data_IF_809473773331
#
_entry.id   IF_809473773331
#
_cell.length_a   1.000
_cell.length_b   1.000
_cell.length_c   1.000
_cell.angle_alpha   90.00
_cell.angle_beta   90.00
_cell.angle_gamma   90.00
#
_symmetry.space_group_name_H-M   'P 1'
#
loop_
_entity.id
_entity.type
_entity.pdbx_description
1 polymer ?
#
# COMPACT_ATOMS: atom_id res chain seq x y z
N UNK A 1 5.22 8.36 46.59
CA UNK A 1 3.97 7.87 45.70
C UNK A 1 3.50 9.20 45.27
N UNK A 2 2.69 10.11 46.48
CA UNK A 2 1.65 10.89 45.54
C UNK A 2 2.59 12.28 45.08
N UNK A 3 3.97 12.58 45.62
CA UNK A 3 4.36 13.51 45.23
C UNK A 3 5.35 13.31 43.90
N UNK A 4 5.69 12.15 43.94
CA UNK A 4 6.47 11.65 42.80
C UNK A 4 5.65 11.28 41.02
N UNK A 5 4.10 11.22 41.90
CA UNK A 5 3.51 10.83 40.39
C UNK A 5 3.29 12.70 39.95
N UNK A 6 3.15 13.77 41.14
CA UNK A 6 2.80 15.14 40.36
C UNK A 6 4.26 15.56 39.92
N UNK A 7 5.73 15.50 40.25
CA UNK A 7 7.03 15.32 39.36
C UNK A 7 7.06 14.71 38.15
N UNK A 8 6.13 13.83 38.03
CA UNK A 8 6.18 13.00 36.55
C UNK A 8 5.14 13.33 35.85
N UNK A 9 4.52 14.26 36.26
CA UNK A 9 3.31 15.07 35.01
C UNK A 9 2.04 14.49 35.26
N UNK A 10 1.58 14.05 36.03
CA UNK A 10 0.21 13.39 36.30
C UNK A 10 -0.50 14.24 37.11
N UNK A 11 -2.00 14.55 36.14
CA UNK A 11 -2.90 15.72 36.79
C UNK A 11 -3.05 15.25 38.03
N UNK A 12 -3.27 14.50 39.21
CA UNK A 12 -3.19 14.37 39.98
C UNK A 12 -2.97 13.51 40.91
N UNK A 13 -2.68 13.42 42.22
CA UNK A 13 -1.58 12.78 42.83
C UNK A 13 -2.19 11.24 43.02
N UNK A 14 -1.16 10.29 42.31
CA UNK A 14 -1.74 9.08 42.20
C UNK A 14 -1.74 8.54 43.65
N UNK A 15 -2.60 7.80 44.02
CA UNK A 15 -2.54 7.18 45.34
C UNK A 15 -2.14 5.63 45.44
N UNK A 16 -1.54 5.28 46.91
CA UNK A 16 -1.17 3.60 47.10
C UNK A 16 -2.80 2.82 46.33
N UNK A 17 -3.98 3.07 46.37
CA UNK A 17 -4.97 2.13 46.28
C UNK A 17 -5.14 2.19 44.60
N UNK A 18 -4.59 3.23 44.32
CA UNK A 18 -4.80 3.55 42.60
C UNK A 18 -3.65 2.18 41.88
N UNK A 19 -2.75 2.41 42.57
CA UNK A 19 -1.36 1.51 42.04
C UNK A 19 -1.53 -0.05 42.09
N UNK A 20 -1.56 -0.39 43.56
CA UNK A 20 -2.64 -1.41 43.77
C UNK A 20 -4.03 -1.82 42.83
N UNK A 21 -4.66 -0.85 42.41
CA UNK A 21 -5.71 -1.12 41.24
C UNK A 21 -5.24 -1.73 39.68
N UNK A 22 -4.21 -0.55 39.59
CA UNK A 22 -3.63 -1.03 38.29
C UNK A 22 -3.06 -2.22 38.45
N UNK A 23 -1.93 -2.62 39.23
CA UNK A 23 -0.86 -3.99 39.32
C UNK A 23 -2.68 -4.86 39.37
N UNK A 24 -3.56 -5.18 40.25
CA UNK A 24 -4.86 -6.29 40.38
C UNK A 24 -5.26 -5.80 38.96
N UNK A 25 -5.17 -5.13 38.05
CA UNK A 25 -5.66 -5.22 36.99
C UNK A 25 -5.03 -6.21 35.36
N UNK A 26 -3.82 -5.57 35.63
CA UNK A 26 -2.93 -6.52 35.18
C UNK A 26 -2.26 -8.14 35.10
N UNK A 27 -2.80 -8.50 36.37
CA UNK A 27 -2.77 -9.99 36.89
C UNK A 27 -4.03 -10.22 36.16
N UNK A 28 -5.58 -9.71 36.54
CA UNK A 28 -6.73 -10.06 35.85
C UNK A 28 -6.73 -10.54 34.05
N UNK A 29 -7.24 -11.68 34.43
CA UNK A 29 -7.13 -12.38 32.97
C UNK A 29 -5.89 -12.98 32.34
N UNK A 30 -4.61 -12.40 33.06
CA UNK A 30 -3.08 -12.88 32.62
C UNK A 30 -2.69 -14.14 33.70
N UNK A 31 -3.73 -14.40 34.66
CA UNK A 31 -3.48 -15.00 36.06
C UNK A 31 -5.01 -15.92 36.56
N UNK A 32 -5.13 -17.05 37.32
CA UNK A 32 -5.98 -17.12 37.70
C UNK A 32 -6.27 -16.38 38.56
N UNK A 33 -8.01 -15.97 38.89
CA UNK A 33 -8.34 -15.40 40.26
C UNK A 33 -7.48 -15.89 41.92
N UNK A 34 -7.60 -16.80 41.61
CA UNK A 34 -6.68 -17.40 43.11
C UNK A 34 -5.31 -16.81 43.26
N UNK A 35 -4.58 -16.92 41.93
CA UNK A 35 -3.30 -16.31 41.97
C UNK A 35 -3.61 -14.53 42.05
N UNK A 36 -4.54 -13.87 41.36
CA UNK A 36 -4.39 -12.40 41.83
C UNK A 36 -4.67 -12.40 43.02
N UNK A 37 -5.70 -13.18 43.69
CA UNK A 37 -6.35 -12.75 45.39
C UNK A 37 -5.02 -12.87 46.02
N UNK A 38 -4.04 -14.33 45.96
CA UNK A 38 -3.03 -14.56 46.99
C UNK A 38 -2.18 -13.29 46.45
N UNK A 39 -1.83 -12.50 45.20
CA UNK A 39 -0.80 -11.58 44.99
C UNK A 39 -1.17 -10.12 46.28
N UNK A 40 -2.52 -9.99 45.80
CA UNK A 40 -3.53 -8.71 46.49
C UNK A 40 -3.32 -9.46 48.51
N UNK A 41 -3.03 -10.50 48.68
CA UNK A 41 -3.51 -11.13 49.96
C UNK A 41 -5.07 -10.82 50.53
N UNK A 42 -5.87 -11.02 49.09
CA UNK A 42 -7.61 -11.12 49.44
C UNK A 42 -7.67 -12.47 49.66
N UNK A 43 -9.28 -12.34 50.30
CA UNK A 43 -9.27 -13.68 50.94
C UNK A 43 -10.62 -13.94 49.12
N UNK A 44 -10.29 -15.21 48.82
CA UNK A 44 -10.83 -15.55 47.45
C UNK A 44 -12.31 -15.85 47.79
N UNK A 45 -13.00 -15.62 49.15
CA UNK A 45 -14.19 -16.05 49.59
C UNK A 45 -15.15 -14.39 49.39
N UNK A 46 -14.27 -13.40 49.07
CA UNK A 46 -14.96 -12.08 49.52
C UNK A 46 -15.04 -11.01 48.73
N UNK A 47 -15.12 -11.66 47.31
CA UNK A 47 -14.92 -10.93 46.01
C UNK A 47 -14.36 -9.33 45.93
N UNK A 48 -13.30 -9.16 46.76
CA UNK A 48 -13.12 -7.75 47.34
C UNK A 48 -11.90 -7.51 45.94
N UNK A 49 -11.44 -7.93 45.50
CA UNK A 49 -11.16 -7.84 43.84
C UNK A 49 -12.28 -6.85 43.18
N UNK A 50 -13.37 -7.75 42.94
CA UNK A 50 -14.51 -7.15 41.90
C UNK A 50 -15.32 -5.86 42.53
N UNK A 51 -15.01 -5.79 43.72
CA UNK A 51 -15.79 -4.29 44.76
C UNK A 51 -14.97 -3.47 45.01
N UNK A 52 -13.93 -3.65 44.37
CA UNK A 52 -12.88 -2.62 45.40
C UNK A 52 -11.54 -2.20 43.77
N UNK A 53 -11.33 -3.20 43.56
CA UNK A 53 -10.23 -3.09 42.56
C UNK A 53 -10.33 -3.29 40.99
N UNK A 54 -11.52 -3.54 40.86
CA UNK A 54 -11.81 -3.89 38.91
C UNK A 54 -12.03 -2.56 38.66
N UNK A 55 -11.28 -2.42 37.17
CA UNK A 55 -11.15 -1.06 36.61
C UNK A 55 -12.56 -0.33 36.73
N UNK A 56 -13.23 0.64 36.80
CA UNK A 56 -14.47 1.03 36.40
C UNK A 56 -14.94 1.45 35.33
N UNK A 57 -13.61 1.30 34.21
CA UNK A 57 -13.52 1.39 32.46
C UNK A 57 -13.42 -0.02 32.10
N UNK A 58 -14.59 -0.55 31.10
CA UNK A 58 -14.62 -1.56 31.00
C UNK A 58 -13.28 -2.15 29.57
N UNK A 59 -12.27 -2.30 29.75
CA UNK A 59 -11.64 -3.24 28.92
C UNK A 59 -12.03 -3.72 27.93
N UNK A 60 -13.41 -4.28 27.72
CA UNK A 60 -13.74 -5.35 26.80
C UNK A 60 -14.19 -5.02 25.58
N UNK A 61 -13.99 -5.23 24.21
CA UNK A 61 -15.03 -4.97 23.18
C UNK A 61 -16.22 -5.61 23.18
N UNK A 62 -17.23 -5.66 24.00
CA UNK A 62 -18.69 -5.78 24.07
C UNK A 62 -19.17 -5.76 23.09
N UNK A 63 -19.23 -4.89 22.11
CA UNK A 63 -19.76 -4.82 20.85
C UNK A 63 -19.25 -5.98 19.91
N UNK A 64 -17.85 -6.29 19.76
CA UNK A 64 -17.08 -7.36 19.16
C UNK A 64 -17.62 -8.68 19.15
N UNK A 65 -17.34 -8.73 20.53
CA UNK A 65 -18.09 -9.84 21.10
C UNK A 65 -19.48 -10.23 20.74
N UNK A 66 -20.75 -9.18 20.71
CA UNK A 66 -21.91 -9.07 20.59
C UNK A 66 -22.00 -10.10 18.79
N UNK A 67 -21.17 -9.27 18.13
CA UNK A 67 -21.36 -9.52 17.06
C UNK A 67 -20.61 -10.51 16.01
N UNK A 68 -19.74 -11.64 17.14
CA UNK A 68 -18.77 -12.84 16.87
C UNK A 68 -17.68 -12.04 15.92
N UNK A 69 -17.30 -11.24 16.39
CA UNK A 69 -16.34 -10.13 15.02
C UNK A 69 -14.92 -10.63 16.18
N UNK A 70 -13.35 -10.71 15.63
CA UNK A 70 -12.53 -10.39 16.35
C UNK A 70 -12.00 -9.33 17.32
N UNK A 71 -11.53 -8.92 18.53
CA UNK A 71 -10.91 -8.11 19.39
C UNK A 71 -9.69 -7.48 18.37
N UNK A 72 -9.64 -6.18 18.67
CA UNK A 72 -8.64 -5.23 18.50
C UNK A 72 -7.56 -5.65 18.53
N UNK A 73 -6.98 -6.30 19.53
CA UNK A 73 -5.82 -6.65 19.92
C UNK A 73 -5.61 -7.80 19.16
N UNK A 74 -6.85 -8.92 19.06
CA UNK A 74 -6.71 -10.34 18.07
C UNK A 74 -6.02 -10.07 16.79
N UNK A 75 -6.18 -9.11 16.22
CA UNK A 75 -6.46 -8.07 15.25
C UNK A 75 -4.93 -7.27 15.04
N UNK A 76 -4.34 -6.81 15.75
CA UNK A 76 -3.25 -6.17 16.25
C UNK A 76 -1.81 -7.70 16.51
N UNK A 77 -2.20 -8.97 16.97
CA UNK A 77 -1.69 -10.00 17.24
C UNK A 77 -1.38 -10.36 15.30
N UNK A 78 -2.40 -10.54 15.06
CA UNK A 78 -2.40 -11.30 13.58
C UNK A 78 -1.55 -10.18 12.79
N UNK A 79 -1.64 -8.98 12.81
CA UNK A 79 -1.01 -8.16 11.44
C UNK A 79 0.76 -7.74 12.67
N UNK A 80 0.79 -8.28 13.80
CA UNK A 80 2.22 -8.65 13.88
C UNK A 80 2.82 -9.54 13.76
N UNK A 81 2.09 -10.59 13.94
CA UNK A 81 2.24 -11.68 13.42
C UNK A 81 3.31 -11.85 11.80
N UNK A 82 2.10 -11.55 10.78
CA UNK A 82 2.78 -11.16 9.42
C UNK A 82 4.48 -10.94 9.26
N UNK A 83 4.47 -9.92 9.88
CA UNK A 83 6.09 -9.47 9.99
C UNK A 83 6.81 -10.60 10.12
N UNK A 84 6.81 -11.47 11.16
CA UNK A 84 7.64 -12.49 11.75
C UNK A 84 7.73 -13.61 10.47
N UNK A 85 7.04 -13.81 9.32
CA UNK A 85 7.07 -14.38 8.56
C UNK A 85 7.51 -14.23 7.29
N UNK A 86 8.00 -12.88 7.33
CA UNK A 86 8.49 -12.15 6.45
C UNK A 86 10.02 -12.24 6.27
N UNK A 87 10.29 -12.72 5.56
CA UNK A 87 12.26 -12.72 5.20
C UNK A 87 12.06 -11.92 3.99
N UNK A 88 12.73 -10.82 4.20
CA UNK A 88 13.50 -10.02 2.98
C UNK A 88 14.27 -10.96 2.13
N UNK A 89 15.09 -11.41 2.26
CA UNK A 89 16.19 -12.39 1.18
C UNK A 89 15.50 -13.14 0.45
N UNK A 90 13.95 -13.26 0.95
CA UNK A 90 12.78 -13.95 0.15
C UNK A 90 12.20 -13.27 -1.23
N UNK A 91 12.76 -12.59 -1.98
CA UNK A 91 12.18 -11.23 -2.81
C UNK A 91 11.20 -12.07 -3.81
N UNK A 92 10.34 -11.51 -4.53
CA UNK A 92 10.04 -12.21 -5.59
C UNK A 92 10.47 -13.01 -6.59
N UNK A 93 11.69 -12.73 -6.99
CA UNK A 93 12.77 -12.73 -7.43
C UNK A 93 14.00 -13.53 -7.45
N UNK A 94 14.09 -14.48 -6.62
CA UNK A 94 14.82 -15.10 -5.71
C UNK A 94 15.57 -16.18 -6.49
N UNK A 95 14.71 -17.05 -7.74
CA UNK A 95 15.58 -18.08 -8.17
C UNK A 95 16.86 -17.64 -9.08
N UNK A 96 17.62 -17.96 -8.90
CA UNK A 96 18.75 -17.57 -9.43
C UNK A 96 19.32 -17.56 -11.15
N UNK A 97 19.74 -17.33 -11.59
CA UNK A 97 19.45 -17.23 -12.88
C UNK A 97 20.26 -18.53 -13.65
N UNK A 98 21.28 -18.99 -12.95
CA UNK A 98 22.07 -20.24 -12.87
C UNK A 98 20.49 -21.83 -12.98
N UNK A 99 19.92 -21.08 -11.79
CA UNK A 99 18.02 -22.54 -11.55
C UNK A 99 17.65 -22.00 -12.78
N UNK A 100 17.24 -21.45 -13.30
CA UNK A 100 16.42 -20.84 -14.71
C UNK A 100 17.36 -21.56 -15.60
N UNK A 101 18.70 -21.32 -16.03
CA UNK A 101 19.57 -21.97 -17.08
C UNK A 101 19.63 -23.64 -17.10
N UNK A 102 19.56 -24.07 -16.02
CA UNK A 102 19.63 -25.43 -15.65
C UNK A 102 17.95 -26.15 -15.91
N UNK A 103 17.25 -25.39 -15.96
CA UNK A 103 15.70 -25.97 -16.20
C UNK A 103 15.44 -26.24 -17.28
N UNK A 104 15.24 -27.92 -18.00
CA UNK A 104 15.20 -27.74 -19.07
C UNK A 104 13.70 -27.66 -19.82
N UNK A 105 13.62 -26.89 -21.04
CA UNK A 105 12.52 -26.52 -21.69
C UNK A 105 11.28 -27.23 -21.44
N UNK A 106 9.83 -26.80 -20.75
CA UNK A 106 8.83 -28.23 -20.74
C UNK A 106 8.10 -28.41 -22.52
N UNK A 107 8.80 -29.67 -22.89
CA UNK A 107 8.33 -30.39 -23.64
C UNK A 107 6.82 -29.84 -24.18
N UNK A 108 5.92 -30.19 -23.29
CA UNK A 108 4.33 -29.20 -23.37
C UNK A 108 4.18 -28.33 -23.86
N UNK A 109 5.10 -26.83 -23.62
CA UNK A 109 5.53 -25.53 -23.90
C UNK A 109 5.54 -25.41 -25.01
N UNK A 110 6.81 -26.18 -25.15
CA UNK A 110 7.56 -25.88 -27.03
C UNK A 110 6.92 -26.83 -27.67
N UNK A 111 6.13 -27.83 -27.49
CA UNK A 111 5.15 -28.15 -28.69
C UNK A 111 3.71 -26.94 -28.87
N UNK A 112 3.34 -26.50 -27.65
CA UNK A 112 2.38 -25.28 -27.91
C UNK A 112 2.81 -24.22 -28.48
N UNK A 113 4.43 -23.65 -28.53
CA UNK A 113 4.96 -22.67 -29.24
C UNK A 113 4.82 -23.04 -30.41
N UNK A 114 5.08 -24.45 -30.79
CA UNK A 114 5.66 -25.05 -32.07
C UNK A 114 3.32 -24.51 -33.23
N UNK A 115 2.87 -25.13 -32.30
CA UNK A 115 1.55 -25.19 -32.39
C UNK A 115 0.86 -23.74 -32.79
N UNK A 116 1.06 -22.67 -31.96
CA UNK A 116 1.56 -21.25 -31.77
C UNK A 116 1.48 -20.65 -33.49
N UNK A 117 3.13 -20.82 -33.66
CA UNK A 117 3.92 -20.57 -34.54
C UNK A 117 3.40 -20.66 -35.73
N UNK A 118 2.72 -21.39 -35.89
CA UNK A 118 1.04 -22.39 -37.28
C UNK A 118 0.34 -20.96 -37.20
N UNK A 119 -0.37 -21.19 -36.10
CA UNK A 119 -1.78 -20.45 -36.13
C UNK A 119 -1.63 -19.22 -35.70
N UNK A 120 -1.31 -18.54 -35.72
CA UNK A 120 -0.83 -16.67 -35.36
C UNK A 120 -2.16 -16.04 -35.66
N UNK A 121 -3.04 -15.95 -34.81
CA UNK A 121 -4.38 -15.04 -34.87
C UNK A 121 -5.12 -14.81 -33.08
N UNK A 122 -4.23 -15.43 -31.80
CA UNK A 122 -5.55 -15.51 -30.64
C UNK A 122 -4.22 -14.86 -29.62
N UNK A 123 -4.50 -13.76 -28.68
CA UNK A 123 -4.26 -13.51 -27.74
C UNK A 123 -4.17 -14.70 -26.74
N UNK A 124 -2.48 -15.20 -26.33
CA UNK A 124 -2.75 -16.18 -25.50
C UNK A 124 -0.91 -15.75 -24.41
N UNK A 125 -1.35 -15.41 -23.30
CA UNK A 125 -0.82 -15.53 -22.42
C UNK A 125 -1.23 -16.90 -21.62
N UNK A 126 -0.63 -17.59 -20.70
CA UNK A 126 0.11 -18.23 -19.81
C UNK A 126 0.85 -19.47 -19.29
N UNK A 127 0.99 -20.13 -20.18
CA UNK A 127 1.20 -21.95 -19.91
C UNK A 127 3.14 -21.38 -18.83
N UNK A 128 3.83 -20.56 -19.98
CA UNK A 128 5.01 -20.26 -19.26
C UNK A 128 5.41 -19.42 -18.00
N UNK A 129 3.98 -18.53 -18.22
CA UNK A 129 4.07 -18.03 -16.65
C UNK A 129 3.42 -18.67 -15.70
N UNK A 130 3.07 -19.50 -15.92
CA UNK A 130 1.98 -20.61 -15.09
C UNK A 130 3.68 -21.49 -14.32
N UNK A 131 4.14 -21.67 -15.12
CA UNK A 131 5.59 -22.72 -15.40
C UNK A 131 6.79 -21.72 -14.41
N UNK A 132 6.59 -20.39 -14.60
CA UNK A 132 7.84 -19.68 -13.76
C UNK A 132 6.95 -19.34 -12.77
N UNK A 133 6.19 -19.01 -12.33
CA UNK A 133 5.22 -19.08 -10.95
C UNK A 133 5.26 -20.06 -9.99
N UNK A 134 4.99 -21.59 -10.54
CA UNK A 134 5.23 -23.20 -9.92
C UNK A 134 6.70 -23.10 -10.03
N UNK A 135 7.72 -22.63 -10.34
CA UNK A 135 9.16 -22.68 -9.81
C UNK A 135 9.77 -21.90 -9.09
N UNK A 136 8.75 -21.15 -8.67
CA UNK A 136 9.29 -19.40 -8.00
C UNK A 136 8.66 -20.01 -6.52
N UNK A 137 7.46 -20.45 -6.52
CA UNK A 137 6.82 -20.96 -5.44
C UNK A 137 7.72 -22.55 -4.56
N UNK A 138 8.19 -23.31 -5.53
CA UNK A 138 8.66 -24.78 -5.14
C UNK A 138 10.13 -23.92 -4.91
N UNK A 139 10.61 -23.30 -5.50
CA UNK A 139 12.25 -23.01 -4.59
C UNK A 139 11.97 -22.01 -3.40
N UNK A 140 10.97 -20.92 -4.04
CA UNK A 140 10.52 -20.33 -2.32
C UNK A 140 9.87 -21.43 -1.10
N UNK A 141 9.38 -22.37 -1.46
CA UNK A 141 9.16 -23.99 -0.61
C UNK A 141 10.37 -24.26 0.45
N UNK A 142 11.61 -24.56 -0.54
CA UNK A 142 12.55 -24.82 -0.23
C UNK A 142 13.52 -24.24 0.16
N UNK A 143 13.48 -22.57 0.25
CA UNK A 143 14.11 -21.75 0.84
C UNK A 143 13.85 -21.56 2.25
N UNK A 144 12.37 -21.75 2.62
CA UNK A 144 12.05 -21.78 3.45
C UNK A 144 12.15 -22.78 4.59
N UNK A 145 12.18 -23.98 4.08
CA UNK A 145 12.34 -25.43 4.86
C UNK A 145 13.70 -25.33 4.92
N UNK A 146 14.77 -24.89 4.18
CA UNK A 146 16.26 -25.07 4.48
C UNK A 146 16.93 -24.08 5.55
N UNK A 147 16.39 -22.78 5.52
CA UNK A 147 17.48 -21.75 5.40
C UNK A 147 17.76 -21.99 7.19
N UNK A 148 16.72 -22.47 8.44
CA UNK A 148 17.15 -22.76 9.65
C UNK A 148 18.57 -23.43 9.45
N UNK A 149 18.03 -24.90 8.61
CA UNK A 149 19.53 -25.43 8.54
C UNK A 149 20.95 -24.11 8.40
N UNK A 150 20.59 -23.93 6.87
CA UNK A 150 21.68 -22.68 6.47
C UNK A 150 22.38 -21.88 7.85
N UNK A 151 21.38 -21.40 8.82
CA UNK A 151 21.77 -20.15 9.28
C UNK A 151 22.41 -21.31 10.57
N UNK A 152 22.20 -22.10 11.35
CA UNK A 152 22.78 -23.08 11.92
C UNK A 152 24.41 -23.85 11.33
N UNK A 153 24.68 -23.66 9.92
CA UNK A 153 25.81 -24.46 9.39
C UNK A 153 26.50 -23.04 9.22
N UNK A 154 26.10 -21.26 9.45
CA UNK A 154 26.76 -20.23 8.95
C UNK A 154 27.14 -19.62 10.31
N UNK A 155 27.03 -19.89 11.37
CA UNK A 155 27.61 -19.49 12.70
C UNK A 155 28.85 -19.25 13.11
N UNK A 156 30.08 -19.76 11.77
CA UNK A 156 31.09 -18.82 11.59
C UNK A 156 32.03 -18.91 10.20
N UNK A 157 30.73 -17.76 9.55
CA UNK A 157 30.82 -17.08 8.54
C UNK A 157 29.99 -15.70 8.29
N UNK A 158 30.14 -14.83 7.76
CA UNK A 158 30.26 -13.60 7.85
C UNK A 158 28.95 -13.18 7.70
N UNK A 159 28.19 -12.63 8.54
CA UNK A 159 26.87 -12.23 8.56
C UNK A 159 26.52 -11.64 7.26
N UNK A 160 25.61 -12.51 6.48
CA UNK A 160 25.40 -11.59 5.19
C UNK A 160 24.57 -10.17 5.75
N UNK A 161 25.24 -9.42 5.32
CA UNK A 161 24.66 -7.97 5.43
C UNK A 161 23.32 -7.44 5.03
N UNK A 162 22.50 -7.34 5.90
CA UNK A 162 20.98 -7.10 5.89
C UNK A 162 20.89 -5.99 5.25
N UNK A 163 20.56 -5.94 3.55
CA UNK A 163 20.26 -4.36 2.93
C UNK A 163 18.62 -4.28 2.66
N UNK A 164 18.21 -3.18 3.73
CA UNK A 164 16.69 -3.47 3.53
C UNK A 164 15.99 -2.87 2.23
N UNK A 165 15.03 -3.20 1.67
CA UNK A 165 14.91 -3.14 -0.30
C UNK A 165 14.44 -2.06 0.13
N UNK A 166 14.76 -0.88 -0.57
CA UNK A 166 14.29 0.37 -0.79
C UNK A 166 12.38 0.39 -1.40
N UNK A 167 11.93 0.68 -0.42
CA UNK A 167 10.36 0.66 -0.64
C UNK A 167 9.88 1.96 -1.54
N UNK A 168 9.76 1.58 -2.66
CA UNK A 168 9.35 3.01 -3.61
C UNK A 168 7.81 2.81 -3.37
N UNK A 169 7.59 4.45 -2.98
CA UNK A 169 6.21 4.89 -3.30
C UNK A 169 5.92 5.59 -4.24
N UNK A 170 4.82 5.65 -4.48
CA UNK A 170 4.46 6.38 -6.25
C UNK A 170 3.92 7.01 -5.96
N UNK A 171 2.91 7.34 -4.94
CA UNK A 171 1.96 8.48 -4.56
C UNK A 171 2.50 9.22 -3.70
N UNK A 172 2.77 10.52 -4.17
CA UNK A 172 3.84 11.39 -3.17
C UNK A 172 3.52 11.67 -1.85
N UNK A 173 1.92 11.47 -1.72
CA UNK A 173 1.03 11.83 -0.57
C UNK A 173 1.50 10.70 0.47
N UNK A 174 1.78 9.33 0.14
CA UNK A 174 1.70 8.39 0.50
C UNK A 174 3.22 7.89 0.98
N UNK A 175 4.46 8.71 0.30
CA UNK A 175 5.73 8.32 0.29
C UNK A 175 6.13 9.88 1.49
N UNK A 176 5.43 10.66 1.89
CA UNK A 176 5.43 11.64 2.49
C UNK A 176 4.94 11.42 4.12
N UNK A 177 3.45 10.29 4.03
CA UNK A 177 2.92 10.16 5.26
C UNK A 177 3.81 8.86 5.60
N UNK A 178 4.75 8.30 4.80
CA UNK A 178 5.87 6.91 5.28
C UNK A 178 6.68 7.27 6.59
N UNK A 179 7.36 8.95 5.69
CA UNK A 179 8.77 9.36 6.26
C UNK A 179 7.47 10.33 7.72
N UNK A 180 6.63 10.67 7.64
CA UNK A 180 6.41 11.06 9.11
C UNK A 180 5.63 10.09 10.12
N UNK A 181 4.98 8.96 9.25
CA UNK A 181 5.18 7.87 10.80
C UNK A 181 5.69 6.87 10.77
N UNK A 182 7.10 6.53 10.15
CA UNK A 182 8.25 5.73 10.64
C UNK A 182 9.20 6.18 10.78
N UNK A 183 9.51 7.14 10.13
CA UNK A 183 11.16 8.48 9.99
C UNK A 183 10.78 9.33 11.64
N UNK A 184 9.74 9.23 12.36
CA UNK A 184 9.78 10.72 13.36
C UNK A 184 11.08 10.76 13.85
N UNK A 185 11.56 11.84 13.89
CA UNK A 185 12.94 12.04 14.87
C UNK A 185 12.32 12.32 16.07
N UNK A 186 13.27 11.78 17.36
CA UNK A 186 12.94 11.46 18.53
C UNK A 186 13.26 12.78 20.06
N UNK A 187 13.64 13.95 19.05
CA UNK A 187 13.80 14.74 19.62
C UNK A 187 13.18 16.07 19.11
N UNK A 188 11.62 15.92 18.92
CA UNK A 188 10.67 17.08 18.68
C UNK A 188 9.77 17.67 19.53
N UNK A 189 10.11 18.60 19.78
CA UNK A 189 9.08 19.72 20.44
C UNK A 189 7.23 19.40 20.43
N UNK A 190 6.78 19.75 21.21
CA UNK A 190 5.34 19.73 21.16
C UNK A 190 5.00 20.65 20.29
N UNK A 191 5.09 21.34 20.39
CA UNK A 191 4.91 22.51 18.56
C UNK A 191 4.92 21.58 17.07
N UNK A 192 6.11 21.07 17.28
CA UNK A 192 6.89 20.18 15.90
C UNK A 192 6.05 18.85 15.63
N UNK A 193 5.55 18.00 16.59
CA UNK A 193 4.92 16.97 16.90
C UNK A 193 3.12 17.34 16.19
N UNK A 194 2.72 18.61 17.01
CA UNK A 194 1.26 18.94 16.70
C UNK A 194 1.47 19.35 14.75
N UNK A 195 2.22 20.25 14.44
CA UNK A 195 2.96 20.50 12.42
C UNK A 195 2.92 19.09 11.94
N UNK A 196 3.54 18.26 12.65
CA UNK A 196 3.63 16.87 12.00
C UNK A 196 2.31 15.93 12.11
N UNK A 197 1.24 16.10 13.23
CA UNK A 197 0.26 15.68 12.67
C UNK A 197 -0.69 16.13 12.17
N UNK A 198 -0.83 17.59 11.96
CA UNK A 198 -1.41 18.43 10.97
C UNK A 198 -1.29 17.58 9.49
N UNK A 199 -0.45 17.97 9.12
CA UNK A 199 0.50 17.46 8.19
C UNK A 199 0.27 16.27 7.46
N UNK A 200 0.41 14.84 8.53
CA UNK A 200 0.13 13.53 8.46
C UNK A 200 -1.70 13.83 8.41
N UNK A 201 -2.41 14.31 8.81
CA UNK A 201 -3.79 14.54 8.60
C UNK A 201 -4.40 14.69 7.36
N UNK A 202 -3.86 16.28 6.59
CA UNK A 202 -3.97 16.33 5.53
C UNK A 202 -3.16 15.67 4.25
N UNK A 203 -2.21 14.93 4.60
CA UNK A 203 -1.74 13.93 3.63
C UNK A 203 -2.66 12.70 3.37
N UNK A 204 -3.38 12.29 4.33
CA UNK A 204 -4.54 11.31 4.84
C UNK A 204 -5.78 11.78 3.98
N UNK A 205 -6.12 12.48 4.18
CA UNK A 205 -7.00 13.12 3.24
C UNK A 205 -6.69 13.30 1.71
N UNK A 206 -6.13 13.92 1.52
CA UNK A 206 -5.69 14.13 0.14
C UNK A 206 -5.12 12.79 -0.55
N UNK A 207 -4.65 12.01 0.20
CA UNK A 207 -4.20 10.54 0.11
C UNK A 207 -5.81 10.01 -0.38
N UNK A 208 -6.73 10.13 0.13
CA UNK A 208 -8.03 9.53 -0.09
C UNK A 208 -8.59 9.77 -1.19
N UNK A 209 -8.41 10.94 -1.72
CA UNK A 209 -8.71 11.45 -2.81
C UNK A 209 -7.59 10.55 -4.46
N UNK A 210 -6.50 10.42 -4.15
CA UNK A 210 -5.78 9.63 -5.56
C UNK A 210 -6.11 7.95 -5.39
N UNK A 211 -5.97 7.48 -6.57
CA UNK A 211 -5.55 5.81 -7.18
C UNK A 211 -4.59 5.52 -7.87
N UNK A 212 -4.40 4.17 -7.84
CA UNK A 212 -3.10 3.78 -8.47
C UNK A 212 -3.99 2.84 -9.46
N UNK A 213 -3.14 2.94 -10.70
CA UNK A 213 -4.06 1.62 -11.87
C UNK A 213 -2.84 1.12 -12.54
N UNK A 214 -3.46 -0.17 -12.99
CA UNK A 214 -2.12 -1.39 -13.80
C UNK A 214 -1.37 -0.63 -15.05
N UNK A 215 -1.61 0.87 -14.84
CA UNK A 215 -0.68 1.66 -15.99
C UNK A 215 0.89 1.48 -15.52
N UNK A 216 0.40 1.68 -13.47
CA UNK A 216 2.08 2.11 -13.39
C UNK A 216 3.30 0.40 -13.71
N UNK A 217 2.71 -0.42 -13.44
CA UNK A 217 3.48 -1.50 -13.97
C UNK A 217 4.31 -1.41 -15.86
N UNK A 218 3.42 -0.14 -16.18
CA UNK A 218 4.26 -0.28 -17.46
C UNK A 218 4.78 0.98 -18.04
N UNK A 219 5.33 1.73 -16.86
CA UNK A 219 5.64 2.77 -16.54
C UNK A 219 7.38 2.42 -16.60
N UNK A 220 8.32 2.92 -17.56
CA UNK A 220 9.72 2.31 -16.84
C UNK A 220 10.38 3.92 -15.97
N UNK A 221 10.86 3.03 -14.99
CA UNK A 221 11.67 4.24 -14.17
C UNK A 221 13.06 4.17 -14.94
N UNK A 222 13.50 5.48 -15.01
CA UNK A 222 14.49 5.43 -15.94
C UNK A 222 15.09 5.38 -13.91
N UNK A 223 16.11 4.94 -13.61
CA UNK A 223 17.26 5.32 -12.66
C UNK A 223 16.95 6.37 -12.34
N UNK A 224 16.62 7.48 -11.34
CA UNK A 224 17.22 8.68 -11.36
C UNK A 224 18.24 8.79 -11.38
N UNK A 225 19.00 8.90 -12.14
CA UNK A 225 20.44 9.30 -12.40
C UNK A 225 20.25 10.65 -11.62
N UNK A 226 21.52 10.82 -10.79
CA UNK A 226 21.22 12.52 -10.03
C UNK A 226 21.70 13.33 -10.85
N UNK A 227 21.21 13.78 -11.85
CA UNK A 227 21.21 14.99 -12.61
C UNK A 227 20.70 16.59 -11.55
N UNK A 228 22.04 16.61 -11.15
CA UNK A 228 22.26 17.94 -10.63
C UNK A 228 21.81 18.97 -11.28
N UNK A 229 20.45 19.48 -10.75
CA UNK A 229 19.03 20.44 -11.41
C UNK A 229 20.48 21.59 -11.96
N UNK A 230 20.74 21.93 -13.37
CA UNK A 230 21.01 22.86 -13.94
C UNK A 230 19.49 23.76 -14.29
N UNK A 231 19.23 24.87 -13.72
CA UNK A 231 18.12 25.70 -13.73
C UNK A 231 18.01 25.97 -15.53
N UNK A 232 17.01 24.97 -15.94
CA UNK A 232 16.68 25.13 -17.56
C UNK A 232 15.68 25.62 -17.85
N UNK A 233 15.32 26.84 -18.10
CA UNK A 233 13.80 27.46 -19.05
C UNK A 233 12.41 26.78 -18.42
N UNK A 234 11.54 28.03 -18.66
CA UNK A 234 10.27 27.14 -18.47
C UNK A 234 10.24 25.87 -19.04
N UNK A 235 9.65 24.74 -18.17
CA UNK A 235 10.15 23.61 -19.01
C UNK A 235 8.33 23.18 -19.68
N UNK A 236 8.67 22.08 -20.65
CA UNK A 236 7.64 22.38 -21.70
C UNK A 236 6.26 22.01 -20.51
N UNK A 237 5.05 22.97 -20.76
CA UNK A 237 3.86 22.87 -20.64
C UNK A 237 3.22 21.27 -20.19
N UNK A 238 2.82 21.30 -18.79
CA UNK A 238 2.98 20.05 -18.18
C UNK A 238 1.88 18.85 -18.87
N UNK A 239 0.68 19.86 -19.50
CA UNK A 239 -0.76 19.79 -19.62
C UNK A 239 -0.84 20.31 -21.25
N UNK A 240 0.12 19.27 -22.42
CA UNK A 240 -0.20 20.49 -23.64
C UNK A 240 -1.80 20.55 -24.20
N UNK A 241 -2.50 21.48 -25.10
CA UNK A 241 -3.47 21.52 -25.66
C UNK A 241 -3.79 20.59 -26.36
N UNK A 242 -2.45 20.40 -27.27
CA UNK A 242 -2.47 19.70 -28.25
C UNK A 242 -1.57 18.56 -27.57
N UNK A 243 -2.42 17.32 -27.84
CA UNK A 243 -2.07 16.28 -27.05
C UNK A 243 -1.32 15.47 -27.68
N UNK A 244 -0.55 14.00 -27.58
CA UNK A 244 -0.10 12.77 -28.14
C UNK A 244 -1.01 11.84 -28.80
N UNK A 245 -0.93 11.48 -30.05
CA UNK A 245 -2.40 10.85 -30.42
C UNK A 245 -2.24 9.46 -29.50
N UNK A 246 -1.46 9.24 -29.05
CA UNK A 246 -1.09 7.80 -28.13
C UNK A 246 -1.83 8.18 -26.88
N UNK A 247 -2.06 9.40 -26.34
CA UNK A 247 -2.38 9.56 -25.40
C UNK A 247 -4.07 9.42 -24.99
N UNK A 248 -4.50 9.22 -23.39
CA UNK A 248 -6.06 8.97 -23.31
C UNK A 248 -6.72 10.02 -23.08
N UNK A 249 -7.55 11.37 -23.93
CA UNK A 249 -7.76 12.63 -23.29
C UNK A 249 -8.30 12.67 -22.24
N UNK A 250 -9.32 11.64 -21.85
CA UNK A 250 -9.93 11.85 -20.50
C UNK A 250 -8.90 11.61 -19.51
N UNK A 251 -8.15 10.55 -19.60
CA UNK A 251 -7.15 10.18 -18.13
C UNK A 251 -6.25 11.37 -17.54
N UNK A 252 -6.00 12.46 -18.78
CA UNK A 252 -4.84 13.67 -18.71
C UNK A 252 -5.75 14.47 -17.87
N UNK A 253 -7.42 14.24 -17.47
CA UNK A 253 -7.83 15.57 -16.46
C UNK A 253 -8.05 14.59 -15.52
N UNK A 254 -7.66 13.60 -15.17
CA UNK A 254 -7.88 12.98 -13.79
C UNK A 254 -7.07 13.05 -12.71
N UNK A 255 -7.59 13.79 -11.88
CA UNK A 255 -6.59 14.65 -10.84
C UNK A 255 -6.10 13.69 -9.83
N UNK A 256 -7.13 11.99 -10.01
CA UNK A 256 -6.90 11.28 -8.80
C UNK A 256 -5.94 9.94 -9.11
N UNK A 257 -5.26 10.30 -10.38
CA UNK A 257 -4.21 9.46 -11.18
C UNK A 257 -2.55 10.73 -11.13
N UNK A 258 -2.08 9.70 -10.92
CA UNK A 258 -0.19 10.70 -10.77
C UNK A 258 -0.51 11.63 -12.05
N UNK A 259 0.78 11.83 -12.48
CA UNK A 259 1.42 12.94 -13.30
C UNK A 259 1.95 11.89 -14.33
N UNK A 260 2.63 11.07 -14.09
CA UNK A 260 2.92 9.97 -15.06
C UNK A 260 1.94 8.98 -15.83
N UNK A 261 1.22 8.76 -14.80
CA UNK A 261 -0.69 8.15 -15.57
C UNK A 261 -1.47 8.74 -16.37
N UNK A 262 -1.57 10.30 -16.06
CA UNK A 262 -2.05 11.28 -16.62
C UNK A 262 -1.74 10.98 -18.32
N UNK A 263 -0.22 11.38 -18.00
CA UNK A 263 0.53 11.50 -19.60
C UNK A 263 0.68 10.44 -20.19
N UNK A 264 0.62 9.18 -19.46
CA UNK A 264 0.87 7.60 -19.80
C UNK A 264 0.08 7.87 -21.83
N UNK A 265 1.74 6.95 -21.99
CA UNK A 265 1.67 7.45 -24.07
C UNK A 265 1.79 5.72 -24.41
N UNK A 266 0.05 5.34 -24.85
CA UNK A 266 0.25 3.93 -25.16
C UNK A 266 0.88 3.44 -26.12
N UNK A 267 1.38 2.11 -26.64
CA UNK A 267 2.53 1.54 -27.41
C UNK A 267 1.73 1.39 -28.84
N UNK A 268 0.43 2.28 -29.11
CA UNK A 268 -0.27 2.03 -30.12
C UNK A 268 -1.52 2.56 -29.65
N UNK A 269 -1.96 3.78 -31.15
CA UNK A 269 -3.05 3.94 -31.03
C UNK A 269 -4.63 3.19 -30.44
N UNK A 270 -4.59 1.88 -31.15
CA UNK A 270 -5.83 1.30 -30.65
C UNK A 270 -5.84 0.61 -29.57
N UNK A 271 -4.60 0.54 -28.71
CA UNK A 271 -4.49 0.13 -27.78
C UNK A 271 -4.83 1.86 -26.80
N UNK A 272 -4.81 2.34 -26.97
CA UNK A 272 -5.24 3.34 -26.52
C UNK A 272 -6.94 3.96 -26.47
N UNK A 273 -7.61 3.54 -27.64
CA UNK A 273 -8.95 3.03 -28.01
C UNK A 273 -9.37 2.24 -27.60
N UNK A 274 -9.00 1.03 -27.16
CA UNK A 274 -9.40 0.03 -26.53
C UNK A 274 -9.89 0.30 -25.07
N UNK A 275 -8.87 0.97 -24.48
CA UNK A 275 -9.05 1.66 -23.18
C UNK A 275 -9.71 2.48 -22.75
N UNK A 276 -9.73 3.49 -23.70
CA UNK A 276 -11.06 4.50 -23.37
C UNK A 276 -12.18 3.78 -23.98
N UNK A 277 -12.26 2.88 -24.87
CA UNK A 277 -13.75 2.56 -24.60
C UNK A 277 -14.35 1.58 -23.62
N UNK A 278 -13.48 1.22 -22.98
CA UNK A 278 -13.45 0.08 -22.02
C UNK A 278 -13.16 0.29 -20.54
N UNK A 279 -13.01 1.52 -20.07
CA UNK A 279 -13.00 2.35 -19.30
C UNK A 279 -13.91 3.77 -18.87
N UNK A 280 -13.91 4.68 -19.84
CA UNK A 280 -14.24 5.96 -20.24
C UNK A 280 -15.58 5.87 -21.31
N UNK A 281 -15.79 4.97 -22.29
CA UNK A 281 -16.89 5.40 -22.95
C UNK A 281 -18.03 4.69 -22.70
N UNK A 282 -18.22 3.81 -21.99
CA UNK A 282 -19.43 3.14 -20.81
C UNK A 282 -19.69 4.39 -19.79
N UNK A 283 -19.21 5.05 -19.13
CA UNK A 283 -19.50 6.09 -18.08
C UNK A 283 -19.98 7.42 -19.33
N UNK A 284 -19.16 7.62 -20.34
CA UNK A 284 -20.46 8.61 -20.96
C UNK A 284 -21.66 8.35 -22.27
N UNK A 285 -21.82 7.02 -21.75
CA UNK A 285 -23.28 6.70 -22.32
C UNK A 285 -24.48 7.03 -21.65
N UNK A 286 -24.04 7.10 -20.08
CA UNK A 286 -24.99 7.60 -18.90
C UNK A 286 -25.50 8.57 -18.56
N UNK A 287 -23.95 9.21 -18.78
CA UNK A 287 -24.43 10.92 -18.48
C UNK A 287 -25.60 12.22 -19.28
N UNK A 288 -25.97 12.98 -18.90
CA UNK A 288 -26.74 13.95 -19.48
C UNK A 288 -25.94 15.16 -20.19
N UNK A 289 -25.18 15.36 -19.33
CA UNK A 289 -23.44 16.44 -20.25
C UNK A 289 -22.27 15.77 -19.98
N UNK A 290 -21.39 15.59 -20.78
CA UNK A 290 -20.18 15.11 -20.70
C UNK A 290 -18.68 16.20 -20.84
N UNK A 291 -18.49 16.61 -19.58
CA UNK A 291 -17.28 17.64 -19.68
C UNK A 291 -16.11 17.52 -20.48
N UNK A 292 -15.07 18.23 -20.51
CA UNK A 292 -14.25 17.84 -20.97
C UNK A 292 -13.03 17.91 -19.98
N UNK A 293 -12.27 16.79 -20.03
CA UNK A 293 -11.62 16.95 -18.50
C UNK A 293 -10.06 17.38 -19.29
N UNK A 294 -9.82 17.97 -19.66
CA UNK A 294 -8.44 18.04 -20.58
C UNK A 294 -8.36 19.95 -19.18
N UNK A 295 -7.35 19.48 -18.33
CA UNK A 295 -7.41 20.87 -17.53
C UNK A 295 -7.30 22.21 -17.90
N UNK A 296 -6.70 22.28 -18.97
CA UNK A 296 -7.12 23.92 -20.55
C UNK A 296 -8.87 24.34 -20.37
N UNK A 297 -9.52 22.91 -20.98
CA UNK A 297 -10.71 23.23 -21.27
C UNK A 297 -11.85 23.58 -20.31
N UNK A 298 -11.25 22.68 -18.91
CA UNK A 298 -11.92 22.94 -17.87
C UNK A 298 -12.17 24.39 -17.13
N UNK A 299 -11.51 25.05 -18.18
CA UNK A 299 -11.78 26.74 -17.64
C UNK A 299 -12.53 27.01 -18.36
N UNK A 300 -12.54 26.60 -19.72
CA UNK A 300 -13.89 27.20 -20.36
C UNK A 300 -15.55 26.18 -20.27
N UNK A 301 -15.42 25.81 -19.64
CA UNK A 301 -16.55 24.86 -18.80
C UNK A 301 -17.23 24.41 -19.94
N UNK A 302 -16.62 23.44 -20.90
CA UNK A 302 -17.06 23.43 -22.10
C UNK A 302 -17.93 21.63 -22.01
N UNK A 303 -19.45 21.31 -22.14
CA UNK A 303 -19.85 20.29 -21.78
C UNK A 303 -20.78 19.98 -23.31
N UNK A 304 -20.43 19.08 -23.40
CA UNK A 304 -20.92 18.13 -24.69
C UNK A 304 -22.47 17.30 -23.93
N UNK A 305 -23.47 17.52 -24.91
CA UNK A 305 -24.36 16.57 -24.94
C UNK A 305 -24.27 15.45 -25.46
N UNK A 306 -23.77 15.27 -26.53
CA UNK A 306 -23.70 13.97 -27.34
C UNK A 306 -21.90 13.58 -27.71
N UNK A 307 -22.01 12.12 -27.44
CA UNK A 307 -20.45 11.76 -27.47
C UNK A 307 -20.01 12.22 -28.96
N UNK A 308 -20.73 12.36 -30.02
CA UNK A 308 -19.75 12.51 -30.76
C UNK A 308 -19.50 14.22 -31.14
N UNK A 309 -20.37 14.86 -30.66
CA UNK A 309 -19.36 15.80 -30.16
C UNK A 309 -19.19 16.78 -29.56
N UNK A 310 -18.37 15.73 -28.24
CA UNK A 310 -17.16 15.28 -27.51
C UNK A 310 -16.23 14.55 -28.50
N UNK A 311 -15.79 13.81 -29.10
CA UNK A 311 -15.49 13.20 -29.72
C UNK A 311 -14.57 13.95 -30.80
N UNK A 312 -15.45 15.07 -31.51
CA UNK A 312 -14.99 15.93 -32.56
C UNK A 312 -14.45 17.00 -31.89
N UNK A 313 -14.78 17.50 -30.62
CA UNK A 313 -13.69 18.74 -29.83
C UNK A 313 -12.72 18.31 -29.61
N UNK A 314 -12.55 17.06 -29.19
CA UNK A 314 -11.18 15.58 -28.62
C UNK A 314 -10.04 16.15 -30.20
N UNK A 315 -10.48 15.82 -31.50
CA UNK A 315 -9.63 15.62 -32.59
C UNK A 315 -9.75 17.08 -33.29
N UNK A 316 -10.31 18.14 -32.72
CA UNK A 316 -10.35 19.54 -33.32
C UNK A 316 -9.34 20.25 -32.50
N UNK A 317 -9.28 20.13 -31.17
CA UNK A 317 -8.94 20.49 -29.65
C UNK A 317 -7.44 20.22 -29.06
N UNK A 318 -7.62 18.43 -29.30
CA UNK A 318 -6.31 17.86 -28.83
C UNK A 318 -5.60 17.24 -29.10
N UNK A 319 -5.92 17.20 -31.33
CA UNK A 319 -5.34 16.37 -31.83
C UNK A 319 -5.55 14.94 -31.85
N UNK A 320 -6.19 14.41 -31.52
CA UNK A 320 -6.54 13.20 -30.66
C UNK A 320 -8.03 12.24 -31.63
N UNK A 321 -7.69 11.94 -32.51
CA UNK A 321 -9.11 11.32 -33.12
C UNK A 321 -9.43 9.92 -32.44
N UNK A 322 -10.63 9.81 -31.93
CA UNK A 322 -11.42 8.64 -30.85
C UNK A 322 -12.06 7.84 -32.49
N UNK A 323 -12.50 6.87 -32.07
CA UNK A 323 -12.87 5.82 -33.03
C UNK A 323 -14.45 6.30 -33.34
N UNK A 324 -15.17 5.89 -34.27
CA UNK A 324 -16.67 6.73 -34.43
C UNK A 324 -17.49 5.67 -33.77
#
# INVERSE_FOLDING_TARGET
MARQSLDAGEENPIEPKAWCRGAANAANGNASDAVRDQMMRHDPKWATFNSAYINEKVGFHLQNAFLDEPTEDSLLGMLSHIGLMRDPRASKDMVPHEVWEMMPPDSGIAALEAERAQLKGGQYGSKEAQRKNTIRRAYKEDFFHNRPTWDIEADGQEEEEYVEPAIDLYIPERAELAEILYNQPDNLSSTELLKLRIQAAELMVALCGKRETVKRNRIPRRARADVTVKEESPGPDPFPLLMDRKQCPRCIGDETLSYEERTFKYCRRAVMYDHFDKKHAQQLGGVKQMPCNHPKCRREALEFKHLNHFKNHVERVHGVKLRA
#
